data_IF_428723779541
#
_entry.id   IF_428723779541
#
_cell.length_a   1.000
_cell.length_b   1.000
_cell.length_c   1.000
_cell.angle_alpha   90.00
_cell.angle_beta   90.00
_cell.angle_gamma   90.00
#
_symmetry.space_group_name_H-M   'P 1'
#
loop_
_entity.id
_entity.type
_entity.pdbx_description
1 polymer ?
#
# COMPACT_ATOMS: atom_id res chain seq x y z
N UNK A 1 55.73 17.68 10.19
CA UNK A 1 54.79 17.37 11.43
C UNK A 1 53.53 16.72 10.61
N UNK A 2 53.24 15.17 10.21
CA UNK A 2 52.96 15.30 8.95
C UNK A 2 52.27 14.20 9.12
N UNK A 3 51.51 13.35 10.02
CA UNK A 3 50.80 12.08 10.79
C UNK A 3 49.58 12.38 11.09
N UNK A 4 48.26 12.83 11.10
CA UNK A 4 46.91 12.60 12.07
C UNK A 4 45.50 12.68 11.41
N UNK A 5 45.66 12.77 9.65
CA UNK A 5 44.54 12.59 9.35
C UNK A 5 43.93 11.64 8.35
N UNK A 6 44.30 10.07 8.83
CA UNK A 6 44.30 8.80 7.83
C UNK A 6 43.08 7.90 8.78
N UNK A 7 43.06 8.13 9.98
CA UNK A 7 42.21 7.41 11.32
C UNK A 7 40.78 7.43 11.15
N UNK A 8 39.95 8.94 11.15
CA UNK A 8 38.61 9.51 10.57
C UNK A 8 38.04 8.78 9.73
N UNK A 9 38.87 8.59 8.55
CA UNK A 9 37.65 7.93 7.33
C UNK A 9 37.77 6.77 7.15
N UNK A 10 38.81 6.02 8.06
CA UNK A 10 38.35 4.05 8.26
C UNK A 10 37.00 3.89 8.97
N UNK A 11 37.11 5.44 10.48
CA UNK A 11 35.75 4.73 10.83
C UNK A 11 34.61 4.94 10.49
N UNK A 12 34.58 6.03 9.22
CA UNK A 12 32.82 6.18 8.39
C UNK A 12 32.52 5.50 7.85
N UNK A 13 33.72 4.82 6.84
CA UNK A 13 33.87 3.16 6.09
C UNK A 13 33.51 1.80 6.83
N UNK A 14 33.48 1.93 7.98
CA UNK A 14 32.80 0.82 8.85
C UNK A 14 32.07 1.20 9.20
N UNK A 15 31.60 2.15 9.35
CA UNK A 15 29.84 2.50 10.12
C UNK A 15 28.91 1.88 8.88
N UNK A 16 28.83 1.82 7.92
CA UNK A 16 28.48 1.52 7.21
C UNK A 16 27.80 -0.06 6.65
N UNK A 17 27.45 -0.28 7.85
CA UNK A 17 26.78 -1.98 8.02
C UNK A 17 25.60 -2.20 6.87
N UNK A 18 25.92 -2.70 6.30
CA UNK A 18 24.79 -3.27 5.32
C UNK A 18 23.35 -3.60 6.31
N UNK A 19 22.19 -2.36 5.62
CA UNK A 19 21.11 -2.71 6.41
C UNK A 19 20.61 -4.11 5.97
N UNK A 20 20.50 -5.00 7.16
CA UNK A 20 19.86 -6.52 7.11
C UNK A 20 18.76 -6.48 6.24
N UNK A 21 18.76 -7.62 5.13
CA UNK A 21 17.42 -7.45 4.55
C UNK A 21 16.43 -7.82 5.45
N UNK A 22 15.29 -6.80 5.75
CA UNK A 22 14.01 -6.91 6.74
C UNK A 22 13.42 -8.35 6.54
N UNK A 23 13.81 -9.70 6.65
CA UNK A 23 12.84 -10.70 6.72
C UNK A 23 11.53 -10.39 6.62
N UNK A 24 10.86 -10.34 5.39
CA UNK A 24 9.31 -10.06 5.45
C UNK A 24 8.86 -10.70 7.25
N UNK A 25 8.43 -10.52 8.06
CA UNK A 25 7.45 -11.13 9.20
C UNK A 25 6.59 -12.29 8.39
N UNK A 26 6.81 -13.67 8.45
CA UNK A 26 5.70 -13.79 7.99
C UNK A 26 4.56 -14.36 9.68
N UNK A 27 3.10 -13.68 8.69
CA UNK A 27 2.22 -13.39 9.84
C UNK A 27 1.44 -14.68 9.21
N UNK A 28 0.84 -15.86 9.23
CA UNK A 28 0.19 -16.83 8.73
C UNK A 28 -1.43 -16.71 9.20
N UNK A 29 -1.40 -16.28 10.16
CA UNK A 29 -2.78 -15.71 10.55
C UNK A 29 -3.50 -14.11 9.90
N UNK A 30 -2.87 -13.49 9.28
CA UNK A 30 -3.60 -12.63 8.55
C UNK A 30 -4.06 -13.10 7.43
N UNK A 31 -3.46 -14.27 6.81
CA UNK A 31 -4.69 -14.98 5.35
C UNK A 31 -5.69 -15.13 6.08
N UNK A 32 -6.44 -14.53 4.68
CA UNK A 32 -8.07 -15.08 4.84
C UNK A 32 -8.83 -14.04 5.69
N UNK A 33 -7.97 -13.31 6.71
CA UNK A 33 -8.39 -12.05 7.02
C UNK A 33 -9.42 -11.05 5.90
N UNK A 34 -10.81 -10.67 6.42
CA UNK A 34 -11.45 -10.09 5.53
C UNK A 34 -12.24 -8.68 6.40
N UNK A 35 -12.10 -7.47 5.61
CA UNK A 35 -11.86 -6.01 6.78
C UNK A 35 -12.91 -5.49 5.68
N UNK A 36 -14.13 -4.67 5.96
CA UNK A 36 -14.74 -3.47 5.34
C UNK A 36 -14.12 -2.32 5.57
N UNK A 37 -13.61 -1.21 4.37
CA UNK A 37 -12.68 -0.19 4.88
C UNK A 37 -13.01 0.76 3.66
N UNK A 38 -12.62 1.49 3.87
CA UNK A 38 -12.83 3.13 2.98
C UNK A 38 -11.00 3.48 2.60
N UNK A 39 -10.81 3.27 1.30
CA UNK A 39 -9.13 3.43 1.22
C UNK A 39 -9.40 5.04 0.65
N UNK A 40 -8.59 5.64 1.53
CA UNK A 40 -8.14 7.02 1.56
C UNK A 40 -6.94 7.53 1.35
N UNK A 41 -7.14 8.16 -0.16
CA UNK A 41 -5.97 8.39 -0.96
C UNK A 41 -5.22 9.67 -0.14
N UNK A 42 -3.61 9.60 -0.20
CA UNK A 42 -3.31 10.79 -0.12
C UNK A 42 -3.16 12.58 -0.77
N UNK A 43 -3.82 12.18 -1.82
CA UNK A 43 -4.54 13.11 -2.94
C UNK A 43 -6.03 13.75 -1.89
N UNK A 44 -6.14 13.22 -1.00
CA UNK A 44 -7.51 13.53 -0.46
C UNK A 44 -8.61 12.96 -1.24
N UNK A 45 -8.75 11.86 -1.47
CA UNK A 45 -10.02 11.52 -2.46
C UNK A 45 -10.05 9.71 -1.42
N UNK A 46 -12.09 9.36 -1.66
CA UNK A 46 -11.91 7.93 -1.20
C UNK A 46 -11.76 7.32 -2.49
N UNK A 47 -11.26 6.21 -2.73
CA UNK A 47 -11.09 5.16 -3.72
C UNK A 47 -12.85 4.87 -3.90
N UNK A 48 -13.35 4.88 -5.31
CA UNK A 48 -14.71 4.64 -5.36
C UNK A 48 -15.01 3.78 -6.70
N UNK A 49 -15.68 2.17 -6.84
CA UNK A 49 -15.90 1.80 -7.84
C UNK A 49 -17.30 1.86 -8.28
N UNK A 50 -17.63 2.41 -9.48
CA UNK A 50 -18.94 2.80 -9.88
C UNK A 50 -19.76 1.22 -10.32
N UNK A 51 -21.13 1.26 -10.07
CA UNK A 51 -21.10 -0.01 -11.41
C UNK A 51 -21.43 -0.36 -12.77
N UNK A 52 -20.61 0.06 -13.41
CA UNK A 52 -19.99 -0.02 -14.82
C UNK A 52 -18.51 -0.53 -14.40
N UNK A 53 -18.00 -0.42 -13.24
CA UNK A 53 -16.78 -1.13 -13.09
C UNK A 53 -15.61 -0.40 -13.39
N UNK A 54 -16.25 1.08 -13.73
CA UNK A 54 -14.74 2.34 -13.69
C UNK A 54 -14.39 2.39 -11.81
N UNK A 55 -12.61 2.49 -11.99
CA UNK A 55 -12.28 2.68 -10.69
C UNK A 55 -11.73 4.49 -10.37
N UNK A 56 -12.48 4.91 -9.80
CA UNK A 56 -12.43 6.19 -9.93
C UNK A 56 -11.86 6.90 -8.10
N UNK A 57 -12.06 8.39 -7.91
CA UNK A 57 -11.59 8.78 -6.94
C UNK A 57 -13.18 10.11 -6.29
N UNK A 58 -13.70 9.83 -4.96
CA UNK A 58 -14.59 10.75 -4.31
C UNK A 58 -14.42 11.73 -3.43
N UNK A 59 -14.32 12.71 -3.17
CA UNK A 59 -14.46 13.43 -2.04
C UNK A 59 -15.51 12.88 -1.24
N UNK A 60 -16.74 12.26 -1.24
CA UNK A 60 -17.72 12.14 -0.43
C UNK A 60 -17.36 10.57 0.47
N UNK A 61 -17.16 11.16 1.60
CA UNK A 61 -16.80 10.71 2.86
C UNK A 61 -17.84 8.84 2.57
N UNK A 62 -19.29 9.11 2.86
CA UNK A 62 -20.20 8.73 3.15
C UNK A 62 -20.98 7.65 2.26
N UNK A 63 -20.05 7.39 0.91
CA UNK A 63 -20.25 7.01 -0.28
C UNK A 63 -20.67 5.20 -0.07
N UNK A 64 -22.01 4.72 -0.65
CA UNK A 64 -22.05 3.33 -0.62
C UNK A 64 -20.72 2.20 -1.57
N UNK A 65 -20.56 2.90 -2.72
CA UNK A 65 -19.50 2.73 -3.75
C UNK A 65 -17.84 2.66 -3.53
N UNK A 66 -18.19 3.69 -2.25
CA UNK A 66 -16.33 3.50 -1.54
C UNK A 66 -16.20 2.58 -0.62
N UNK A 67 -17.35 1.70 -0.11
CA UNK A 67 -16.70 0.59 0.81
C UNK A 67 -16.39 -0.63 0.15
N UNK A 68 -15.38 -1.20 0.59
CA UNK A 68 -14.39 -2.04 -0.02
C UNK A 68 -14.02 -3.29 0.66
N UNK A 69 -14.30 -4.02 0.39
CA UNK A 69 -13.69 -5.47 1.52
C UNK A 69 -12.31 -5.53 0.93
N UNK A 70 -11.14 -5.73 2.01
CA UNK A 70 -9.84 -5.75 1.74
C UNK A 70 -9.96 -7.32 2.09
N UNK A 71 -9.69 -8.23 1.26
CA UNK A 71 -8.96 -9.80 1.79
C UNK A 71 -7.73 -10.09 1.65
N UNK A 72 -6.76 -10.45 2.53
CA UNK A 72 -5.77 -11.09 2.95
C UNK A 72 -5.66 -12.31 2.02
N UNK A 73 -4.94 -12.33 0.72
CA UNK A 73 -4.81 -13.64 0.13
C UNK A 73 -3.81 -14.64 0.20
N UNK A 74 -2.27 -13.57 0.32
CA UNK A 74 -1.00 -13.89 0.69
C UNK A 74 -0.64 -13.17 1.92
N UNK A 75 0.40 -13.45 2.56
CA UNK A 75 1.38 -12.25 3.73
C UNK A 75 1.95 -11.15 2.89
N UNK A 76 1.11 -9.93 3.17
CA UNK A 76 1.61 -8.70 2.83
C UNK A 76 1.01 -8.76 1.15
N UNK A 77 -0.32 -9.06 1.05
CA UNK A 77 -1.30 -9.30 -0.64
C UNK A 77 -2.46 -9.43 -0.25
N UNK A 78 -3.69 -8.46 -0.99
CA UNK A 78 -4.43 -8.16 -0.67
C UNK A 78 -5.05 -7.82 -1.69
N UNK A 79 -6.71 -8.55 -1.91
CA UNK A 79 -7.73 -8.43 -2.86
C UNK A 79 -8.39 -7.42 -2.36
N UNK A 80 -8.97 -6.29 -3.32
CA UNK A 80 -9.81 -5.53 -2.85
C UNK A 80 -11.17 -5.48 -3.62
N UNK A 81 -12.21 -5.86 -2.86
CA UNK A 81 -13.14 -5.75 -3.98
C UNK A 81 -14.76 -4.85 -3.61
N UNK A 82 -14.95 -4.08 -3.91
CA UNK A 82 -15.87 -3.41 -3.97
C UNK A 82 -17.33 -3.75 -3.79
N UNK A 83 -17.76 -3.27 -2.30
CA UNK A 83 -18.86 -4.34 -1.81
C UNK A 83 -20.14 -4.13 -2.26
N UNK A 84 -20.36 -2.34 -3.22
CA UNK A 84 -21.09 -2.53 -3.61
C UNK A 84 -21.45 -3.08 -4.98
N UNK A 85 -20.53 -2.45 -5.79
CA UNK A 85 -20.99 -3.10 -7.24
C UNK A 85 -20.11 -4.51 -7.83
N UNK A 86 -19.67 -5.43 -6.27
CA UNK A 86 -18.74 -6.36 -6.34
C UNK A 86 -17.39 -6.64 -7.37
N UNK A 87 -16.85 -6.06 -7.80
CA UNK A 87 -15.96 -5.57 -9.10
C UNK A 87 -14.63 -5.44 -8.01
N UNK A 88 -13.93 -6.54 -8.43
CA UNK A 88 -12.49 -6.43 -7.94
C UNK A 88 -11.38 -5.35 -8.22
N UNK A 89 -11.31 -4.61 -8.15
CA UNK A 89 -10.07 -3.88 -8.57
C UNK A 89 -8.81 -4.09 -8.75
N UNK A 90 -8.58 -3.61 -10.00
CA UNK A 90 -7.24 -4.83 -11.19
C UNK A 90 -6.57 -3.64 -11.64
N UNK A 91 -5.49 -3.55 -12.30
CA UNK A 91 -4.78 -2.77 -13.07
C UNK A 91 -4.07 -3.16 -14.29
N UNK A 92 -4.32 -2.10 -15.54
CA UNK A 92 -3.74 -3.35 -16.18
C UNK A 92 -2.55 -2.77 -16.60
N UNK A 93 -1.75 -3.65 -17.78
CA UNK A 93 -0.02 -3.37 -18.21
C UNK A 93 0.36 -2.08 -18.02
N UNK A 94 -0.57 -1.08 -18.50
CA UNK A 94 -0.54 0.63 -19.00
C UNK A 94 -0.55 1.15 -17.97
N UNK A 95 -1.27 0.49 -16.39
CA UNK A 95 -1.15 1.47 -15.31
C UNK A 95 -2.80 1.97 -14.67
N UNK A 96 -3.76 1.65 -15.99
CA UNK A 96 -5.22 1.95 -15.64
C UNK A 96 -6.00 1.10 -14.76
N UNK A 97 -6.32 1.37 -13.96
CA UNK A 97 -7.12 0.92 -12.50
C UNK A 97 -8.59 0.73 -13.37
N UNK A 98 -9.36 -0.68 -12.93
CA UNK A 98 -10.52 -1.32 -13.72
C UNK A 98 -10.88 -2.02 -12.71
N UNK A 99 -12.39 -2.13 -12.78
CA UNK A 99 -13.19 -3.33 -12.00
C UNK A 99 -13.07 -4.32 -13.10
N UNK A 100 -12.82 -5.91 -12.32
CA UNK A 100 -12.57 -7.30 -12.78
C UNK A 100 -13.78 -7.78 -11.89
N UNK A 101 -14.40 -8.64 -13.27
CA UNK A 101 -15.43 -9.67 -12.06
C UNK A 101 -14.75 -11.03 -12.27
N UNK A 102 -15.19 -11.41 -11.01
CA UNK A 102 -14.09 -12.94 -10.45
C UNK A 102 -14.48 -14.09 -12.11
N UNK A 103 -13.20 -14.83 -12.10
CA UNK A 103 -13.19 -15.63 -13.28
C UNK A 103 -12.81 -14.94 -15.00
N UNK A 104 -13.27 -13.20 -15.26
CA UNK A 104 -12.86 -12.91 -16.55
C UNK A 104 -11.34 -13.00 -16.49
N UNK A 105 -10.55 -13.28 -15.73
CA UNK A 105 -8.99 -13.48 -15.85
C UNK A 105 -8.36 -14.77 -15.03
N UNK A 106 -9.11 -16.26 -15.83
CA UNK A 106 -8.80 -17.59 -15.89
C UNK A 106 -7.36 -18.10 -15.96
N UNK A 107 -6.64 -16.74 -16.99
CA UNK A 107 -5.30 -17.50 -17.38
C UNK A 107 -4.37 -16.55 -16.95
N UNK A 108 -4.57 -15.07 -16.23
CA UNK A 108 -4.31 -14.22 -15.46
C UNK A 108 -4.13 -14.31 -14.19
N UNK A 109 -2.76 -14.43 -13.54
CA UNK A 109 -2.72 -13.78 -12.19
C UNK A 109 -3.14 -12.71 -11.44
N UNK A 110 -4.25 -12.80 -10.94
CA UNK A 110 -4.53 -11.73 -9.98
C UNK A 110 -3.34 -10.69 -9.60
N UNK A 111 -3.70 -9.41 -10.06
CA UNK A 111 -2.63 -8.59 -10.15
C UNK A 111 -2.59 -8.07 -8.47
N UNK A 112 -2.10 -8.56 -8.00
CA UNK A 112 -1.95 -8.72 -6.19
C UNK A 112 -1.20 -7.45 -5.78
N UNK A 113 -2.20 -6.62 -5.65
CA UNK A 113 -1.88 -5.74 -4.85
C UNK A 113 -0.93 -5.36 -3.73
N UNK A 114 -0.35 -4.86 -4.28
CA UNK A 114 1.22 -4.77 -3.01
C UNK A 114 1.05 -3.24 -2.64
N UNK A 115 -0.34 -2.75 -1.17
CA UNK A 115 0.00 -1.52 -0.56
C UNK A 115 1.00 -1.42 0.34
N UNK A 116 1.70 -0.63 -0.54
CA UNK A 116 3.54 -0.59 0.64
C UNK A 116 2.42 0.91 1.58
N UNK A 117 2.84 0.84 2.81
CA UNK A 117 2.55 1.62 3.81
C UNK A 117 3.26 2.65 3.67
N UNK A 118 2.82 4.09 3.05
CA UNK A 118 3.51 5.31 2.71
C UNK A 118 4.23 5.29 4.53
N UNK A 119 5.77 5.99 4.64
CA UNK A 119 6.02 6.14 5.60
C UNK A 119 5.41 7.14 6.21
N UNK A 120 5.16 7.31 7.63
CA UNK A 120 4.87 7.99 8.52
C UNK A 120 5.70 8.93 8.63
N UNK A 121 4.96 10.63 8.35
CA UNK A 121 6.02 11.46 8.05
C UNK A 121 6.48 11.60 10.18
N UNK A 122 7.40 12.64 9.77
CA UNK A 122 8.16 12.39 11.18
C UNK A 122 7.22 12.99 12.26
N UNK A 123 7.36 12.91 13.29
CA UNK A 123 6.94 13.97 14.37
C UNK A 123 6.50 15.58 14.13
N UNK A 124 5.48 16.19 13.88
CA UNK A 124 5.34 17.37 13.30
C UNK A 124 6.01 17.87 15.13
N UNK A 125 6.91 18.85 14.64
CA UNK A 125 7.64 19.55 15.95
C UNK A 125 6.67 20.91 16.04
N UNK A 126 5.96 20.19 16.84
CA UNK A 126 5.19 21.81 17.89
C UNK A 126 6.45 22.78 18.73
N UNK A 127 5.87 24.15 18.00
CA UNK A 127 7.05 25.07 18.46
C UNK A 127 6.34 25.31 20.17
N UNK A 128 6.73 25.27 21.58
CA UNK A 128 6.12 25.62 22.46
C UNK A 128 6.27 26.70 22.84
N UNK A 129 4.35 27.60 22.50
CA UNK A 129 4.05 28.86 23.19
C UNK A 129 5.03 29.12 24.95
N UNK A 130 6.19 29.61 24.93
CA UNK A 130 6.56 30.18 25.84
C UNK A 130 5.58 31.72 26.04
#
# INVERSE_FOLDING_TARGET
MRRRLWLGLAWLLLARAPSAPRRPRSYPHLEGDVRWRRLFSSTQFFLRVDPGGRVLGTRWRHGQDSVVEIRSVHVGTVAIKAVHSGFYVAMSRQGHLYGSVPGAHRGERLQHLRLTPLAPQGPAHVPGTG
#
